data_IF_574649911458
#
_entry.id   IF_574649911458
#
_cell.length_a   1.000
_cell.length_b   1.000
_cell.length_c   1.000
_cell.angle_alpha   90.00
_cell.angle_beta   90.00
_cell.angle_gamma   90.00
#
_symmetry.space_group_name_H-M   'P 1'
#
loop_
_entity.id
_entity.type
_entity.pdbx_description
1 polymer ?
#
# COMPACT_ATOMS: atom_id res chain seq x y z
N UNK A 1 1.68 -22.03 9.23
CA UNK A 1 1.51 -21.19 8.19
C UNK A 1 0.88 -19.58 8.58
N UNK A 2 1.37 -18.73 7.49
CA UNK A 2 1.61 -18.09 8.13
C UNK A 2 -0.29 -17.16 7.54
N UNK A 3 -1.06 -17.07 8.50
CA UNK A 3 -2.64 -16.32 7.99
C UNK A 3 -2.50 -14.98 7.66
N UNK A 4 -2.72 -15.06 6.02
CA UNK A 4 -2.80 -13.98 5.42
C UNK A 4 -4.46 -13.35 5.50
N UNK A 5 -4.80 -11.68 6.05
CA UNK A 5 -6.01 -11.46 6.21
C UNK A 5 -6.80 -10.70 4.91
N UNK A 6 -7.47 -10.77 4.97
CA UNK A 6 -8.51 -10.08 3.45
C UNK A 6 -7.85 -8.99 3.10
N UNK A 7 -7.44 -7.83 3.84
CA UNK A 7 -6.87 -7.01 3.33
C UNK A 7 -5.42 -6.75 2.86
N UNK A 8 -4.39 -8.08 3.61
CA UNK A 8 -3.16 -8.45 2.94
C UNK A 8 -2.88 -9.18 1.82
N UNK A 9 -4.63 -9.80 1.62
CA UNK A 9 -4.92 -10.49 -0.09
C UNK A 9 -4.85 -9.59 -0.95
N UNK A 10 -5.31 -8.93 -0.91
CA UNK A 10 -5.89 -7.78 -2.15
C UNK A 10 -4.65 -6.69 -2.13
N UNK A 11 -3.54 -6.26 -0.88
CA UNK A 11 -2.74 -5.87 -1.33
C UNK A 11 -1.65 -6.39 -2.39
N UNK A 12 -1.02 -7.46 -1.77
CA UNK A 12 -0.92 -8.76 -2.82
C UNK A 12 -1.56 -8.31 -4.22
N UNK A 13 -2.64 -8.64 -4.16
CA UNK A 13 -2.89 -8.88 -5.89
C UNK A 13 -2.81 -7.73 -6.46
N UNK A 14 -3.54 -6.13 -5.52
CA UNK A 14 -2.71 -4.93 -6.20
C UNK A 14 -1.68 -4.82 -6.73
N UNK A 15 -0.33 -4.97 -5.93
CA UNK A 15 0.75 -4.95 -5.84
C UNK A 15 1.27 -5.83 -7.18
N UNK A 16 1.09 -7.25 -7.44
CA UNK A 16 1.51 -7.79 -8.39
C UNK A 16 0.90 -7.03 -9.76
N UNK A 17 0.12 -6.20 -10.13
CA UNK A 17 -0.41 -5.33 -11.46
C UNK A 17 0.32 -4.16 -11.13
N UNK A 18 0.20 -3.48 -10.25
CA UNK A 18 1.15 -2.30 -9.75
C UNK A 18 2.17 -2.09 -8.55
N UNK A 19 3.63 -2.48 -9.30
CA UNK A 19 4.40 -2.36 -8.04
C UNK A 19 4.82 -1.50 -7.30
N UNK A 20 4.64 -0.45 -7.29
CA UNK A 20 5.06 0.99 -6.81
C UNK A 20 3.82 1.50 -6.90
N UNK A 21 3.50 1.53 -5.95
CA UNK A 21 2.19 2.64 -5.10
C UNK A 21 2.49 3.15 -3.70
N UNK A 22 1.74 4.05 -3.28
CA UNK A 22 1.85 4.68 -2.12
C UNK A 22 0.52 4.06 -0.84
N UNK A 23 0.82 3.89 0.25
CA UNK A 23 0.17 3.64 0.87
C UNK A 23 -1.50 4.00 0.99
N UNK A 24 -0.93 5.19 0.69
CA UNK A 24 -2.70 6.31 0.04
C UNK A 24 -3.70 5.57 -1.17
N UNK A 25 -2.64 5.13 -2.35
CA UNK A 25 -3.32 4.78 -3.73
C UNK A 25 -3.65 3.26 -2.92
N UNK A 26 -2.93 2.41 -2.64
CA UNK A 26 -3.43 1.51 -2.24
C UNK A 26 -4.92 1.00 -0.94
N UNK A 27 -4.76 2.13 -0.51
CA UNK A 27 -6.09 2.32 0.50
C UNK A 27 -6.85 3.23 -0.29
N UNK A 28 -7.12 3.34 -1.10
CA UNK A 28 -8.08 3.97 -2.21
C UNK A 28 -8.34 3.03 -2.76
N UNK A 29 -7.79 2.27 -3.83
CA UNK A 29 -8.01 1.03 -4.83
C UNK A 29 -8.75 -0.24 -3.71
N UNK A 30 -8.37 -0.74 -2.12
CA UNK A 30 -8.89 -1.20 -1.32
C UNK A 30 -10.50 -1.05 -1.19
N UNK A 31 -10.49 0.06 -0.83
CA UNK A 31 -11.46 0.61 -0.25
C UNK A 31 -12.60 1.23 -1.35
N UNK A 32 -12.23 1.53 -2.17
CA UNK A 32 -13.10 1.90 -3.82
C UNK A 32 -13.37 3.48 -3.21
N UNK A 33 -12.46 4.25 -2.72
CA UNK A 33 -12.98 5.81 -2.26
C UNK A 33 -12.18 6.67 -2.19
N UNK A 34 -12.03 7.99 -2.30
CA UNK A 34 -10.95 8.67 -1.56
C UNK A 34 -10.40 8.45 0.03
N UNK A 35 -9.20 8.12 0.86
CA UNK A 35 -8.74 8.23 1.70
C UNK A 35 -8.03 9.38 2.01
N UNK A 36 -8.29 9.69 3.34
CA UNK A 36 -7.13 10.65 3.40
C UNK A 36 -6.06 10.36 4.54
N UNK A 37 -5.04 11.24 4.95
CA UNK A 37 -4.18 10.53 5.75
C UNK A 37 -4.54 10.80 7.15
N UNK A 38 -4.21 9.84 8.27
CA UNK A 38 -4.62 9.30 9.68
C UNK A 38 -6.52 8.74 10.01
N UNK A 39 -6.89 8.45 8.46
CA UNK A 39 -8.40 7.89 8.37
C UNK A 39 -7.87 6.57 9.09
N UNK A 40 -8.83 5.73 9.30
CA UNK A 40 -9.06 4.29 10.12
C UNK A 40 -8.63 3.41 8.92
N UNK A 41 -8.90 3.24 8.09
CA UNK A 41 -8.89 2.87 6.51
C UNK A 41 -7.13 3.47 6.25
N UNK A 42 -6.58 4.28 6.03
CA UNK A 42 -5.27 4.61 6.00
C UNK A 42 -4.59 3.59 7.06
N UNK A 43 -5.00 3.65 8.13
CA UNK A 43 -4.31 2.93 9.21
C UNK A 43 -4.18 1.71 9.01
N UNK A 44 -5.10 1.31 8.86
CA UNK A 44 -5.57 -0.30 8.53
C UNK A 44 -4.78 -0.91 7.49
N UNK A 45 -4.53 -0.18 6.25
CA UNK A 45 -3.64 -0.89 4.82
C UNK A 45 -2.03 -0.47 5.76
N UNK A 46 -1.89 0.58 6.22
CA UNK A 46 -0.27 1.26 6.57
C UNK A 46 0.43 -0.41 7.53
N UNK A 47 -0.72 -0.50 8.40
CA UNK A 47 -0.65 -1.64 9.40
C UNK A 47 -0.55 -3.28 8.89
N UNK A 48 -0.99 -3.41 7.69
CA UNK A 48 -1.17 -4.59 6.68
C UNK A 48 0.23 -4.20 5.76
N UNK A 49 0.66 -3.54 5.79
CA UNK A 49 1.85 -3.39 4.97
C UNK A 49 3.29 -3.22 5.27
N UNK A 50 3.20 -3.07 6.89
CA UNK A 50 4.45 -2.98 7.68
C UNK A 50 4.12 -4.66 7.98
N UNK A 51 3.22 -5.23 8.55
CA UNK A 51 3.44 -6.78 8.32
C UNK A 51 3.70 -7.58 7.42
N UNK A 52 3.06 -7.12 6.05
CA UNK A 52 3.71 -8.04 5.11
C UNK A 52 5.26 -7.44 4.74
N UNK A 53 5.74 -6.67 5.07
CA UNK A 53 7.22 -6.34 5.06
C UNK A 53 7.77 -7.02 5.94
N UNK A 54 7.38 -7.29 7.30
CA UNK A 54 8.30 -7.91 8.51
C UNK A 54 8.14 -9.65 8.08
N UNK A 55 7.24 -9.47 6.82
CA UNK A 55 6.99 -11.35 6.27
C UNK A 55 7.89 -11.65 5.40
N UNK A 56 8.89 -10.28 5.00
CA UNK A 56 9.49 -10.34 3.55
C UNK A 56 9.05 -10.84 2.37
N UNK A 57 7.30 -10.04 2.48
CA UNK A 57 6.69 -10.36 0.95
C UNK A 57 6.62 -9.35 0.33
N UNK A 58 6.46 -8.16 0.93
CA UNK A 58 7.32 -6.80 0.21
C UNK A 58 8.13 -5.94 0.85
N UNK A 59 8.68 -5.28 -0.23
CA UNK A 59 9.30 -4.01 0.25
C UNK A 59 9.34 -2.95 0.20
N UNK A 60 9.57 -1.81 0.95
CA UNK A 60 9.17 -0.09 1.04
C UNK A 60 10.61 0.13 0.25
N UNK A 61 10.04 0.81 -1.43
CA UNK A 61 11.01 1.44 -2.25
C UNK A 61 10.56 2.86 -1.80
N UNK A 62 11.51 3.36 -1.26
CA UNK A 62 12.00 5.03 -1.16
C UNK A 62 11.76 5.65 -2.83
N UNK A 63 10.50 6.26 -2.97
CA UNK A 63 10.53 6.92 -4.04
C UNK A 63 11.40 8.71 -4.07
N UNK A 64 12.49 8.65 -4.22
CA UNK A 64 12.60 10.33 -4.19
C UNK A 64 11.77 11.37 -4.62
N UNK A 65 11.37 12.00 -4.37
CA UNK A 65 10.31 13.43 -4.21
C UNK A 65 10.47 13.69 -6.15
N UNK A 66 10.25 13.40 -7.01
CA UNK A 66 10.29 13.58 -8.23
C UNK A 66 9.35 14.93 -8.87
N UNK A 67 9.99 15.77 -8.76
CA UNK A 67 9.68 16.99 -9.59
C UNK A 67 10.17 16.90 -11.33
N UNK A 68 8.91 17.66 -12.30
CA UNK A 68 9.43 17.55 -13.38
C UNK A 68 9.03 19.13 -13.99
N UNK A 69 10.23 19.12 -15.04
CA UNK A 69 10.37 20.41 -15.68
C UNK A 69 9.64 21.37 -16.01
N UNK A 70 9.33 22.62 -16.21
CA UNK A 70 8.60 23.56 -16.53
C UNK A 70 8.99 23.55 -18.03
N UNK A 71 8.30 22.75 -19.07
CA UNK A 71 8.78 23.37 -20.46
C UNK A 71 7.58 24.02 -21.26
#
# INVERSE_FOLDING_TARGET
MVRISKNQKKILEILAIKPDMTTKEIAEMVYGKLVQYKTKEYSSIHRSLISLENQGLIKRVQVKLRWKIKS
#
